data_IF_348877820115
#
_entry.id   IF_348877820115
#
_cell.length_a   1.000
_cell.length_b   1.000
_cell.length_c   1.000
_cell.angle_alpha   90.00
_cell.angle_beta   90.00
_cell.angle_gamma   90.00
#
_symmetry.space_group_name_H-M   'P 1'
#
loop_
_entity.id
_entity.type
_entity.pdbx_description
1 polymer ?
#
# COMPACT_ATOMS: atom_id res chain seq x y z
N UNK A 1 32.96 21.22 1.85
CA UNK A 1 31.24 21.60 1.42
C UNK A 1 30.97 20.54 1.63
N UNK A 2 30.66 19.29 1.34
CA UNK A 2 30.28 18.31 1.68
C UNK A 2 30.38 17.41 2.93
N UNK A 3 31.21 17.76 3.74
CA UNK A 3 31.61 16.94 5.27
C UNK A 3 30.43 17.99 5.85
N UNK A 4 30.28 19.01 6.03
CA UNK A 4 29.69 19.94 6.40
C UNK A 4 27.97 19.43 6.27
N UNK A 5 27.89 19.71 5.53
CA UNK A 5 26.38 18.75 4.91
C UNK A 5 26.47 17.49 5.06
N UNK A 6 27.05 16.45 5.34
CA UNK A 6 27.31 15.03 5.99
C UNK A 6 26.84 15.00 7.66
N UNK A 7 27.77 16.32 8.57
CA UNK A 7 27.55 16.55 9.51
C UNK A 7 25.91 17.15 10.25
N UNK A 8 25.43 17.56 9.53
CA UNK A 8 24.49 18.69 9.31
C UNK A 8 23.17 17.46 9.59
N UNK A 9 23.27 16.96 8.33
CA UNK A 9 22.00 15.82 7.82
C UNK A 9 22.11 14.76 8.91
N UNK A 10 23.31 14.63 9.53
CA UNK A 10 23.67 13.50 10.28
C UNK A 10 23.17 13.50 11.98
N UNK A 11 23.27 14.80 12.28
CA UNK A 11 23.04 15.74 13.58
C UNK A 11 21.30 15.80 13.81
N UNK A 12 20.62 15.70 12.29
CA UNK A 12 19.40 15.87 12.00
C UNK A 12 18.86 14.47 11.83
N UNK A 13 19.47 13.48 11.68
CA UNK A 13 19.11 12.00 11.75
C UNK A 13 18.99 11.23 12.52
N UNK A 14 20.19 11.69 13.52
CA UNK A 14 19.59 11.17 14.75
C UNK A 14 19.47 11.70 15.65
N UNK A 15 18.61 13.02 15.62
CA UNK A 15 17.82 13.73 16.95
C UNK A 15 16.60 13.25 16.67
N UNK A 16 16.10 12.41 15.34
CA UNK A 16 15.09 11.28 15.01
C UNK A 16 15.15 9.96 15.47
N UNK A 17 16.43 9.78 15.38
CA UNK A 17 16.96 7.77 15.74
C UNK A 17 16.63 7.67 14.52
N UNK A 18 16.86 7.89 13.19
CA UNK A 18 16.94 7.66 12.05
C UNK A 18 18.37 6.98 11.45
N UNK A 19 19.51 7.84 11.69
CA UNK A 19 20.64 7.28 11.32
C UNK A 19 20.95 6.28 12.46
N UNK A 20 20.40 5.89 13.65
CA UNK A 20 20.87 4.85 14.13
C UNK A 20 20.49 3.34 13.39
N UNK A 21 19.22 3.34 12.83
CA UNK A 21 18.26 2.68 12.13
C UNK A 21 18.91 2.05 10.54
N UNK A 22 19.26 3.55 10.00
CA UNK A 22 20.00 3.04 8.88
C UNK A 22 21.68 2.70 9.01
N UNK A 23 22.57 2.58 10.01
CA UNK A 23 23.58 2.13 10.08
C UNK A 23 23.38 0.44 10.78
N UNK A 24 22.37 0.64 11.64
CA UNK A 24 22.38 -0.88 11.68
C UNK A 24 21.87 -1.82 10.75
N UNK A 25 21.75 -1.45 9.73
CA UNK A 25 20.89 -2.07 8.44
C UNK A 25 21.79 -2.23 7.36
N UNK A 26 22.96 -3.65 7.12
CA UNK A 26 24.25 -3.97 6.49
C UNK A 26 23.58 -3.37 4.85
N UNK A 27 24.26 -2.53 4.21
CA UNK A 27 24.14 -1.76 3.16
C UNK A 27 23.24 -3.02 2.02
N UNK A 28 23.10 -4.09 2.06
CA UNK A 28 22.89 -5.34 0.80
C UNK A 28 21.74 -5.34 1.37
N UNK A 29 21.08 -5.32 2.58
CA UNK A 29 19.59 -5.64 2.83
C UNK A 29 19.10 -4.00 2.93
N UNK A 30 19.61 -3.04 2.78
CA UNK A 30 18.88 -2.10 2.67
C UNK A 30 18.85 -2.08 1.27
N UNK A 31 19.16 -2.45 0.48
CA UNK A 31 19.17 -2.44 -1.33
C UNK A 31 18.69 -2.58 -1.72
N UNK A 32 18.27 -4.30 -1.27
CA UNK A 32 17.33 -5.39 -1.22
C UNK A 32 15.88 -4.78 -0.71
N UNK A 33 15.29 -4.27 0.40
CA UNK A 33 14.58 -3.40 0.61
C UNK A 33 13.99 -2.47 0.03
N UNK A 34 15.00 -1.52 -0.74
CA UNK A 34 14.62 0.02 -1.50
C UNK A 34 14.38 -1.09 -2.88
N UNK A 35 15.01 -1.71 -3.58
CA UNK A 35 14.81 -2.60 -4.41
C UNK A 35 13.14 -3.02 -4.41
N UNK A 36 12.69 -3.82 -3.41
CA UNK A 36 11.48 -4.41 -3.47
C UNK A 36 10.49 -3.10 -3.06
N UNK A 37 11.02 -2.06 -2.53
CA UNK A 37 9.68 -1.08 -2.56
C UNK A 37 9.92 -0.73 -4.02
N UNK A 38 10.34 -0.56 -5.07
CA UNK A 38 10.57 0.30 -5.84
C UNK A 38 9.66 -0.54 -7.20
N UNK A 39 9.71 -2.04 -6.58
CA UNK A 39 9.05 -3.33 -7.67
C UNK A 39 7.81 -2.92 -7.00
N UNK A 40 7.40 -3.25 -5.84
CA UNK A 40 5.94 -2.95 -5.30
C UNK A 40 5.16 -1.60 -5.97
N UNK A 41 6.20 -0.60 -5.73
CA UNK A 41 5.93 1.03 -6.30
C UNK A 41 5.15 0.80 -8.00
N UNK A 42 5.99 -0.07 -8.71
CA UNK A 42 5.70 -0.23 -10.10
C UNK A 42 4.74 -0.90 -10.06
N UNK A 43 4.09 -2.27 -10.24
CA UNK A 43 3.27 -3.23 -9.93
C UNK A 43 1.94 -2.83 -9.42
N UNK A 44 2.52 -1.61 -8.28
CA UNK A 44 0.76 -1.39 -7.70
C UNK A 44 1.10 -0.37 -8.49
N UNK A 45 1.31 0.69 -8.80
CA UNK A 45 0.56 1.87 -10.01
C UNK A 45 0.32 1.15 -10.94
N UNK A 46 0.48 0.25 -11.53
CA UNK A 46 0.30 -0.70 -12.98
C UNK A 46 -1.22 -1.18 -12.62
N UNK A 47 -1.15 -1.91 -11.79
CA UNK A 47 -2.03 -2.60 -11.27
C UNK A 47 -3.48 -1.64 -10.77
N UNK A 48 -3.05 -0.55 -10.61
CA UNK A 48 -4.03 0.65 -10.14
C UNK A 48 -4.53 1.00 -11.31
N UNK A 49 -3.68 1.63 -11.79
CA UNK A 49 -3.95 2.73 -12.95
C UNK A 49 -4.67 2.12 -14.34
N UNK A 50 -4.21 1.45 -14.58
CA UNK A 50 -4.80 0.29 -16.06
C UNK A 50 -5.50 -1.01 -16.05
N UNK A 51 -6.12 -1.70 -14.05
CA UNK A 51 -6.76 -2.21 -14.10
C UNK A 51 -7.95 -2.02 -12.65
N UNK A 52 -7.64 -1.77 -11.73
CA UNK A 52 -8.40 -1.18 -11.00
C UNK A 52 -9.02 -0.28 -11.26
N UNK A 53 -8.65 1.17 -11.72
CA UNK A 53 -9.32 2.21 -11.79
C UNK A 53 -11.17 2.13 -12.67
N UNK A 54 -9.81 1.56 -13.84
CA UNK A 54 -10.80 1.31 -15.35
C UNK A 54 -11.79 0.20 -14.90
N UNK A 55 -11.74 -0.40 -14.29
CA UNK A 55 -12.67 -1.46 -14.02
C UNK A 55 -13.04 -1.52 -12.64
N UNK A 56 -13.14 -0.34 -12.12
CA UNK A 56 -13.85 0.39 -10.92
C UNK A 56 -13.65 -0.99 -9.96
N UNK A 57 -12.37 -1.72 -9.70
CA UNK A 57 -12.29 -2.60 -8.42
C UNK A 57 -11.60 -1.99 -7.65
N UNK A 58 -11.86 -2.49 -6.29
CA UNK A 58 -11.00 -1.45 -5.27
C UNK A 58 -10.03 -2.89 -4.73
N UNK A 59 -9.05 -2.48 -4.39
CA UNK A 59 -8.05 -3.09 -4.15
C UNK A 59 -8.36 -3.58 -2.43
N UNK A 60 -7.24 -4.48 -1.88
CA UNK A 60 -7.76 -4.51 -0.96
C UNK A 60 -6.22 -3.23 0.09
N UNK A 61 -6.64 -3.67 1.35
CA UNK A 61 -5.82 -2.34 2.35
C UNK A 61 -5.91 -1.05 1.97
N UNK A 62 -4.56 -0.12 2.50
CA UNK A 62 -4.94 1.00 2.32
C UNK A 62 -5.25 1.75 0.98
N UNK A 63 -4.56 1.17 -0.04
CA UNK A 63 -5.09 1.38 -1.53
C UNK A 63 -6.19 1.10 -1.86
N UNK A 64 -6.98 -0.18 -1.45
CA UNK A 64 -8.69 0.07 -1.34
C UNK A 64 -9.27 1.25 -0.38
N UNK A 65 -9.33 1.24 0.39
CA UNK A 65 -9.04 2.81 1.27
C UNK A 65 -8.89 3.82 0.84
N UNK A 66 -7.78 3.92 0.03
CA UNK A 66 -7.75 5.50 -0.90
C UNK A 66 -8.48 5.76 -1.89
N UNK A 67 -8.89 4.43 -2.70
CA UNK A 67 -10.00 4.54 -3.61
C UNK A 67 -10.93 5.22 -3.12
N UNK A 68 -11.36 4.52 -1.96
CA UNK A 68 -13.17 4.13 -1.08
C UNK A 68 -13.07 6.18 -1.02
N UNK A 69 -12.12 6.51 -0.33
CA UNK A 69 -11.94 7.85 -0.15
C UNK A 69 -12.09 9.22 -0.90
N UNK A 70 -11.13 8.79 -2.01
CA UNK A 70 -10.76 9.26 -3.16
C UNK A 70 -12.18 9.10 -4.00
N UNK A 71 -13.01 8.58 -3.94
CA UNK A 71 -14.18 8.27 -4.85
C UNK A 71 -15.59 9.02 -4.16
N UNK A 72 -15.58 8.72 -2.99
CA UNK A 72 -16.44 9.07 -2.09
C UNK A 72 -16.50 10.40 -1.97
N UNK A 73 -14.74 11.52 -1.77
CA UNK A 73 -14.68 13.24 -1.75
C UNK A 73 -15.36 13.46 -3.14
N UNK A 74 -14.83 12.78 -4.54
CA UNK A 74 -15.13 12.98 -5.88
C UNK A 74 -16.53 13.27 -5.86
N UNK A 75 -17.71 12.51 -5.08
CA UNK A 75 -18.76 12.12 -5.45
C UNK A 75 -19.47 13.02 -4.88
N UNK A 76 -19.15 13.51 -3.29
CA UNK A 76 -19.66 14.30 -2.58
C UNK A 76 -19.29 15.67 -2.62
N UNK A 77 -17.90 16.21 -3.42
CA UNK A 77 -17.51 17.77 -4.14
C UNK A 77 -18.07 17.72 -5.47
N UNK A 78 -17.98 16.97 -6.15
CA UNK A 78 -18.37 17.06 -7.62
C UNK A 78 -17.27 17.46 -8.40
N UNK A 79 -16.26 16.90 -7.99
CA UNK A 79 -14.41 17.23 -8.56
C UNK A 79 -13.86 16.37 -8.02
N UNK A 80 -13.13 15.89 -8.78
CA UNK A 80 -11.84 15.30 -8.51
C UNK A 80 -10.20 15.96 -7.53
N UNK A 81 -10.97 16.35 -6.73
CA UNK A 81 -9.89 17.33 -5.50
C UNK A 81 -9.16 16.39 -4.81
N UNK A 82 -9.14 15.15 -4.35
CA UNK A 82 -8.28 14.16 -4.41
C UNK A 82 -8.09 12.99 -4.52
N UNK A 83 -6.62 13.33 -5.55
CA UNK A 83 -6.51 11.86 -6.17
C UNK A 83 -6.15 10.96 -5.51
N UNK A 84 -6.32 9.70 -5.99
CA UNK A 84 -5.84 8.15 -5.02
C UNK A 84 -4.61 8.51 -4.31
N UNK A 85 -3.79 9.04 -5.35
CA UNK A 85 -2.48 8.96 -4.91
C UNK A 85 -2.07 10.13 -3.50
N UNK A 86 -3.25 11.13 -3.27
CA UNK A 86 -3.16 11.75 -2.05
C UNK A 86 -3.57 11.12 -0.98
N UNK A 87 -4.57 10.64 -1.36
CA UNK A 87 -5.52 9.38 -0.37
C UNK A 87 -4.66 8.32 0.60
N UNK A 88 -4.20 7.72 -0.13
CA UNK A 88 -2.97 6.64 -0.40
C UNK A 88 -2.02 7.20 1.21
N UNK A 89 -1.80 8.63 1.30
CA UNK A 89 -0.83 9.23 1.65
C UNK A 89 -1.41 9.06 2.78
N UNK A 90 -3.04 9.68 2.68
CA UNK A 90 -3.23 10.56 4.36
C UNK A 90 -3.78 9.53 4.91
N UNK A 91 -4.50 7.99 4.12
CA UNK A 91 -5.01 7.00 4.75
C UNK A 91 -3.79 6.15 5.82
N UNK A 92 -2.80 6.51 5.09
CA UNK A 92 -1.38 5.89 5.73
C UNK A 92 -0.59 6.16 6.91
N UNK A 93 -1.07 8.15 6.69
CA UNK A 93 -0.43 8.46 7.74
C UNK A 93 -0.68 8.37 9.11
N UNK A 94 -1.78 7.82 9.88
CA UNK A 94 -2.08 7.38 10.86
C UNK A 94 -1.59 6.90 11.09
N UNK A 95 -1.30 5.32 10.20
CA UNK A 95 -0.85 4.15 10.46
C UNK A 95 0.71 4.10 10.58
N UNK A 96 1.30 5.19 10.22
CA UNK A 96 2.74 5.05 10.08
C UNK A 96 2.89 5.56 11.35
N UNK A 97 2.07 6.34 12.56
CA UNK A 97 2.69 6.28 13.87
C UNK A 97 2.00 5.32 14.71
N UNK A 98 1.19 4.47 14.52
CA UNK A 98 0.74 3.54 14.98
C UNK A 98 2.22 2.31 15.10
N UNK A 99 2.83 2.36 13.58
CA UNK A 99 3.61 1.41 13.02
C UNK A 99 4.92 1.55 13.89
N UNK A 100 4.89 2.84 14.09
CA UNK A 100 6.35 3.49 14.62
C UNK A 100 6.71 3.11 16.07
N UNK A 101 5.15 3.05 16.76
CA UNK A 101 4.89 2.60 18.58
C UNK A 101 5.10 1.51 18.64
N UNK A 102 4.17 0.55 17.79
CA UNK A 102 3.68 -0.67 18.11
C UNK A 102 4.44 -1.80 17.51
N UNK A 103 5.55 -1.39 16.64
CA UNK A 103 5.83 -2.35 15.31
C UNK A 103 7.43 -2.08 15.32
N UNK A 104 7.61 -1.18 15.42
CA UNK A 104 9.02 -0.71 14.88
C UNK A 104 9.87 0.51 14.07
N UNK A 105 10.70 1.19 14.30
CA UNK A 105 11.06 2.47 13.46
C UNK A 105 11.51 2.10 12.07
N UNK A 106 12.36 0.68 12.02
CA UNK A 106 12.95 0.22 10.78
C UNK A 106 11.96 -0.15 9.53
N UNK A 107 10.52 -1.11 9.79
CA UNK A 107 9.30 -1.47 9.20
C UNK A 107 8.51 -0.19 8.84
N UNK A 108 8.73 0.61 9.83
CA UNK A 108 7.77 2.28 9.87
C UNK A 108 8.29 2.61 8.10
N UNK A 109 9.78 3.16 8.64
CA UNK A 109 10.78 4.19 7.53
C UNK A 109 10.81 3.09 6.19
N UNK A 110 10.76 2.01 5.84
CA UNK A 110 10.40 1.47 4.83
C UNK A 110 9.25 1.19 4.45
N UNK A 111 8.43 1.14 5.12
CA UNK A 111 6.97 1.08 4.51
C UNK A 111 6.17 2.51 4.09
N UNK A 112 7.00 4.12 4.81
CA UNK A 112 6.73 5.26 4.39
C UNK A 112 7.39 5.55 3.04
N UNK A 113 8.61 5.10 2.80
CA UNK A 113 9.32 4.82 1.73
C UNK A 113 8.04 4.32 0.47
N UNK A 114 8.16 3.18 0.48
CA UNK A 114 6.86 1.99 0.02
C UNK A 114 5.63 2.90 -0.58
N UNK A 115 5.02 3.17 0.39
CA UNK A 115 3.78 4.10 -0.09
C UNK A 115 4.04 5.19 -0.75
N UNK A 116 5.41 6.20 -0.31
CA UNK A 116 5.53 7.15 -0.77
C UNK A 116 5.61 7.11 -2.26
N UNK A 117 6.74 6.21 -2.45
CA UNK A 117 7.15 6.21 -4.05
C UNK A 117 5.64 5.46 -4.63
N UNK A 118 5.15 4.41 -3.93
CA UNK A 118 3.26 4.18 -4.65
C UNK A 118 2.84 5.13 -5.21
N UNK A 119 2.65 5.95 -4.11
CA UNK A 119 1.82 7.50 -4.32
C UNK A 119 2.75 8.22 -5.61
N UNK A 120 3.90 8.49 -5.51
CA UNK A 120 4.22 9.11 -6.94
C UNK A 120 4.13 8.10 -7.87
N UNK A 121 4.39 7.17 -8.03
CA UNK A 121 4.52 6.15 -9.42
C UNK A 121 2.51 6.33 -9.68
N UNK A 122 1.64 6.23 -8.79
CA UNK A 122 0.34 6.00 -9.28
C UNK A 122 -0.22 7.71 -9.93
N UNK A 123 0.58 8.97 -9.48
CA UNK A 123 0.37 10.19 -10.08
C UNK A 123 1.24 10.36 -11.07
N UNK A 124 2.28 10.30 -11.30
CA UNK A 124 2.60 9.95 -12.38
C UNK A 124 2.46 9.32 -13.60
N UNK A 125 1.80 8.09 -13.63
CA UNK A 125 1.50 7.12 -14.35
C UNK A 125 -0.38 7.59 -14.82
N UNK A 126 -0.18 7.89 -16.13
CA UNK A 126 -1.77 8.17 -16.93
C UNK A 126 -2.66 7.12 -16.49
N UNK A 127 -3.69 7.01 -16.11
CA UNK A 127 -4.71 5.79 -16.30
C UNK A 127 -5.38 5.73 -17.53
N UNK A 128 -5.23 4.25 -17.93
CA UNK A 128 -5.15 3.95 -18.88
C UNK A 128 -5.66 2.64 -19.09
N UNK A 129 -7.32 2.70 -19.30
CA UNK A 129 -7.63 1.13 -19.55
C UNK A 129 -7.02 0.30 -20.64
N UNK A 130 -6.63 -1.04 -19.84
CA UNK A 130 -5.96 -1.88 -21.32
C UNK A 130 -7.46 -2.82 -21.75
N UNK A 131 -8.23 -2.60 -20.51
CA UNK A 131 -9.48 -3.54 -20.99
C UNK A 131 -10.67 -2.78 -20.33
N UNK A 132 -11.95 -3.33 -21.12
CA UNK A 132 -13.41 -2.65 -20.48
C UNK A 132 -14.14 -3.79 -19.82
N UNK A 133 -13.28 -5.14 -19.64
CA UNK A 133 -14.23 -5.77 -19.16
C UNK A 133 -13.68 -6.17 -17.47
N UNK A 134 -14.60 -6.31 -16.52
CA UNK A 134 -14.03 -6.02 -15.15
C UNK A 134 -13.63 -7.16 -14.58
N UNK A 135 -13.86 -8.69 -15.17
CA UNK A 135 -13.57 -9.26 -14.82
C UNK A 135 -12.01 -9.49 -15.31
N UNK A 136 -12.15 -9.17 -16.04
CA UNK A 136 -10.49 -9.21 -16.91
C UNK A 136 -9.46 -8.27 -15.47
N UNK A 137 -9.75 -7.03 -15.63
CA UNK A 137 -9.33 -6.27 -14.69
C UNK A 137 -9.34 -7.04 -13.22
N UNK A 138 -10.37 -7.52 -12.84
CA UNK A 138 -9.88 -7.83 -11.06
C UNK A 138 -8.55 -8.85 -11.12
N UNK A 139 -8.69 -9.82 -12.65
CA UNK A 139 -8.12 -10.94 -12.02
C UNK A 139 -6.78 -10.74 -12.55
N UNK A 140 -6.37 -9.73 -13.36
CA UNK A 140 -5.15 -9.84 -13.99
C UNK A 140 -4.17 -8.53 -12.90
N UNK A 141 -5.74 -7.15 -12.61
CA UNK A 141 -4.73 -6.30 -11.89
C UNK A 141 -4.43 -6.85 -10.53
N UNK A 142 -5.70 -7.48 -9.97
CA UNK A 142 -5.38 -8.88 -8.65
C UNK A 142 -3.95 -10.05 -8.71
N UNK A 143 -3.50 -9.99 -9.93
CA UNK A 143 -2.42 -10.49 -10.38
C UNK A 143 -0.87 -9.98 -10.14
N UNK A 144 -1.39 -9.01 -10.96
CA UNK A 144 0.11 -8.03 -10.96
C UNK A 144 0.40 -7.36 -9.59
N UNK A 145 -1.11 -6.84 -8.63
CA UNK A 145 -0.44 -6.79 -7.42
C UNK A 145 -0.27 -7.32 -6.32
N UNK A 146 -0.68 -8.83 -6.23
CA UNK A 146 -0.39 -9.64 -5.74
C UNK A 146 1.12 -10.40 -5.85
N UNK A 147 1.84 -9.93 -7.34
CA UNK A 147 3.06 -10.15 -7.21
C UNK A 147 4.11 -8.97 -6.75
N UNK A 148 3.25 -7.61 -6.79
CA UNK A 148 4.24 -6.62 -5.98
C UNK A 148 4.19 -7.03 -4.58
N UNK A 149 2.85 -7.32 -3.80
CA UNK A 149 3.01 -7.40 -2.70
C UNK A 149 3.47 -8.43 -2.10
N UNK A 150 3.58 -9.56 -2.80
CA UNK A 150 4.38 -10.68 -2.18
C UNK A 150 5.42 -10.07 -2.23
N UNK A 151 6.24 -9.98 -3.29
CA UNK A 151 7.75 -9.68 -3.26
C UNK A 151 8.09 -8.60 -1.70
N UNK A 152 7.72 -7.56 -1.81
CA UNK A 152 7.75 -6.80 -0.94
C UNK A 152 7.44 -7.63 0.66
N UNK A 153 6.61 -8.27 1.03
CA UNK A 153 6.81 -9.09 2.23
C UNK A 153 8.09 -9.87 2.12
N UNK A 154 8.37 -10.63 1.23
CA UNK A 154 9.48 -11.50 0.89
C UNK A 154 10.88 -10.49 1.79
N UNK A 155 11.05 -9.29 1.30
CA UNK A 155 11.96 -8.77 1.45
C UNK A 155 11.59 -8.02 2.86
N UNK A 156 10.78 -8.19 3.78
CA UNK A 156 10.69 -7.69 5.25
C UNK A 156 10.21 -6.28 4.85
N UNK A 157 9.40 -5.70 4.39
CA UNK A 157 8.80 -4.61 4.06
C UNK A 157 6.94 -4.62 3.84
N UNK A 158 6.68 -3.89 4.49
CA UNK A 158 4.75 -3.70 4.11
C UNK A 158 4.46 -2.81 3.00
N UNK A 159 3.15 -3.31 2.22
CA UNK A 159 3.04 -2.11 0.99
C UNK A 159 1.72 -1.26 1.91
N UNK A 160 2.19 -1.30 3.53
CA UNK A 160 1.68 0.06 4.37
C UNK A 160 -0.34 -0.89 4.39
N UNK A 161 -1.06 -0.13 5.14
CA UNK A 161 -2.45 -0.60 5.14
C UNK A 161 -2.67 -1.78 6.28
N UNK A 162 -3.49 -2.70 6.14
CA UNK A 162 -3.69 -3.27 6.96
C UNK A 162 -2.96 -4.38 7.34
N UNK A 163 -1.64 -4.37 6.55
CA UNK A 163 -0.63 -5.39 7.44
C UNK A 163 -0.25 -4.61 8.58
N UNK A 164 -0.17 -3.32 9.03
CA UNK A 164 0.12 -2.70 9.46
C UNK A 164 -0.64 -2.65 10.90
N UNK A 165 -2.09 -2.73 10.59
CA UNK A 165 -3.30 -2.89 11.70
C UNK A 165 -3.01 -4.40 11.72
N UNK A 166 -3.11 -5.30 11.14
CA UNK A 166 -2.82 -6.72 11.44
C UNK A 166 -2.17 -7.06 12.23
N UNK A 167 -0.78 -6.82 11.48
CA UNK A 167 0.33 -6.97 12.73
C UNK A 167 0.35 -6.15 14.02
N UNK A 168 -0.28 -5.02 14.22
CA UNK A 168 -0.15 -4.24 15.32
C UNK A 168 -1.34 -4.91 16.59
N UNK A 169 -2.08 -5.74 15.86
CA UNK A 169 -3.88 -6.05 16.27
C UNK A 169 -2.72 -7.37 16.57
N UNK A 170 -2.52 -8.57 16.11
CA UNK A 170 -1.35 -9.72 16.82
C UNK A 170 -0.58 -9.28 18.08
N UNK A 171 -0.04 -8.46 17.95
CA UNK A 171 0.83 -8.41 19.08
C UNK A 171 -0.51 -8.11 20.05
N UNK A 172 -1.15 -7.61 20.05
CA UNK A 172 -2.22 -7.21 20.81
C UNK A 172 -2.84 -8.28 21.64
N UNK A 173 -3.69 -8.96 20.45
CA UNK A 173 -4.46 -9.68 20.70
C UNK A 173 -4.58 -11.40 20.85
N UNK A 174 -3.01 -11.67 19.76
CA UNK A 174 -2.33 -12.99 19.47
C UNK A 174 -3.46 -13.65 18.33
N UNK A 175 -4.35 -13.00 17.59
CA UNK A 175 -5.23 -13.49 16.77
C UNK A 175 -4.14 -13.53 15.30
N UNK A 176 -4.36 -14.33 14.30
CA UNK A 176 -3.77 -14.88 13.47
C UNK A 176 -3.74 -13.39 12.19
N UNK A 177 -2.37 -12.84 11.89
CA UNK A 177 -2.59 -11.43 10.56
C UNK A 177 -3.80 -11.67 9.66
N UNK A 178 -3.68 -13.43 8.95
CA UNK A 178 -4.47 -13.56 8.27
C UNK A 178 -6.36 -13.20 8.23
N UNK A 179 -6.47 -13.91 9.71
CA UNK A 179 -7.92 -13.44 10.28
C UNK A 179 -8.14 -11.72 10.40
N UNK A 180 -7.18 -11.07 11.05
CA UNK A 180 -7.40 -9.75 10.88
C UNK A 180 -7.42 -8.94 9.61
N UNK A 181 -6.49 -9.56 8.47
CA UNK A 181 -6.66 -8.80 7.59
C UNK A 181 -7.87 -8.96 6.45
N UNK A 182 -8.50 -9.92 6.71
CA UNK A 182 -9.65 -10.37 6.05
C UNK A 182 -10.61 -9.48 6.95
N UNK A 183 -11.07 -9.41 8.39
CA UNK A 183 -12.06 -8.28 8.79
C UNK A 183 -11.44 -7.29 7.87
N UNK A 184 -10.05 -6.67 8.40
CA UNK A 184 -10.30 -5.33 7.67
C UNK A 184 -10.45 -5.33 6.17
N UNK A 185 -10.29 -5.93 5.25
CA UNK A 185 -10.28 -6.00 4.06
C UNK A 185 -11.88 -5.95 3.80
N UNK A 186 -12.73 -7.05 4.62
CA UNK A 186 -13.86 -7.49 4.22
C UNK A 186 -14.91 -5.86 4.86
N UNK A 187 -14.63 -5.41 5.59
CA UNK A 187 -14.62 -3.87 5.95
C UNK A 187 -15.20 -2.50 4.76
N UNK A 188 -13.59 -2.82 4.33
CA UNK A 188 -13.33 -2.01 3.26
C UNK A 188 -14.20 -2.62 1.93
N UNK A 189 -14.44 -3.51 1.51
CA UNK A 189 -15.25 -4.13 0.21
C UNK A 189 -16.33 -3.62 0.39
N UNK A 190 -16.54 -4.39 1.85
CA UNK A 190 -18.27 -4.19 1.77
C UNK A 190 -18.61 -2.43 1.82
N UNK A 191 -17.97 -1.81 2.49
CA UNK A 191 -17.93 -0.55 2.50
C UNK A 191 -17.99 0.08 0.67
N UNK A 192 -17.49 -0.44 0.42
CA UNK A 192 -17.11 -0.19 -0.93
C UNK A 192 -18.71 -0.42 -1.86
N UNK A 193 -18.93 -2.06 -1.77
CA UNK A 193 -20.24 -2.54 -2.01
C UNK A 193 -21.55 -1.65 -1.84
N UNK A 194 -21.72 -1.05 -0.74
CA UNK A 194 -22.41 -0.56 -0.58
C UNK A 194 -22.75 1.21 -1.12
N UNK A 195 -21.27 1.91 -1.04
CA UNK A 195 -21.87 2.99 -1.04
C UNK A 195 -21.97 3.37 -2.99
N UNK A 196 -20.82 1.99 -4.07
CA UNK A 196 -20.83 2.15 -5.11
C UNK A 196 -21.46 1.11 -5.83
N UNK A 197 -21.56 -0.01 -5.59
CA UNK A 197 -23.11 -1.13 -6.56
C UNK A 197 -21.81 -2.36 -6.17
N UNK A 198 -22.75 -3.08 -5.86
CA UNK A 198 -22.71 -4.52 -5.19
C UNK A 198 -21.99 -5.12 -6.01
N UNK A 199 -22.27 -5.27 -7.26
CA UNK A 199 -21.24 -5.58 -8.91
C UNK A 199 -19.41 -5.47 -8.61
N UNK A 200 -19.57 -4.32 -8.52
CA UNK A 200 -17.96 -3.77 -8.06
C UNK A 200 -17.46 -4.02 -6.71
N UNK A 201 -18.43 -4.72 -5.88
CA UNK A 201 -18.11 -5.28 -4.09
C UNK A 201 -17.66 -6.90 -4.89
N UNK A 202 -18.29 -7.68 -5.74
CA UNK A 202 -17.89 -9.11 -6.13
C UNK A 202 -16.65 -9.01 -7.30
N UNK A 203 -16.38 -8.08 -7.87
CA UNK A 203 -15.34 -7.64 -8.90
C UNK A 203 -14.05 -7.53 -8.15
N UNK A 204 -14.14 -6.58 -6.94
CA UNK A 204 -13.13 -6.94 -5.76
C UNK A 204 -12.59 -7.92 -5.25
N UNK A 205 -13.97 -8.83 -4.78
CA UNK A 205 -13.73 -10.09 -4.23
C UNK A 205 -12.22 -10.60 -4.87
N UNK A 206 -13.03 -11.19 -6.41
CA UNK A 206 -11.96 -11.84 -6.99
C UNK A 206 -10.56 -11.45 -7.31
N UNK A 207 -10.35 -9.88 -6.94
CA UNK A 207 -9.20 -8.96 -7.41
C UNK A 207 -8.43 -9.43 -6.14
N UNK A 208 -9.23 -9.48 -4.86
CA UNK A 208 -8.18 -10.08 -3.60
C UNK A 208 -8.10 -11.16 -3.76
N UNK A 209 -8.95 -12.09 -4.04
CA UNK A 209 -8.42 -13.67 -3.94
C UNK A 209 -7.34 -13.92 -5.00
N UNK A 210 -7.46 -13.69 -5.89
CA UNK A 210 -6.41 -13.40 -6.96
C UNK A 210 -5.03 -12.96 -6.41
N UNK A 211 -5.16 -12.02 -5.74
CA UNK A 211 -4.19 -11.19 -4.92
C UNK A 211 -3.07 -12.20 -4.16
N UNK A 212 -4.20 -12.61 -3.40
CA UNK A 212 -3.86 -13.33 -2.38
C UNK A 212 -3.37 -14.60 -2.74
N UNK A 213 -3.37 -15.51 -3.88
CA UNK A 213 -3.31 -16.87 -4.55
C UNK A 213 -1.66 -16.02 -4.82
N UNK A 214 -1.62 -14.79 -5.57
CA UNK A 214 -0.02 -14.77 -6.12
C UNK A 214 0.85 -14.23 -5.45
N UNK A 215 0.35 -13.28 -4.53
CA UNK A 215 1.23 -13.28 -3.02
C UNK A 215 1.60 -14.81 -2.28
N UNK A 216 0.72 -15.57 -1.99
CA UNK A 216 1.14 -16.98 -1.19
C UNK A 216 2.35 -17.74 -2.17
N UNK A 217 2.23 -17.65 -3.55
CA UNK A 217 3.12 -18.76 -4.35
C UNK A 217 4.77 -17.60 -4.45
N UNK A 218 4.55 -16.49 -4.43
CA UNK A 218 5.89 -16.03 -3.91
C UNK A 218 6.87 -16.15 -2.78
#
# INVERSE_FOLDING_TARGET
MQTKINKILGGLLDKIGLYQVLKSIGAEKMANKFSAAVVYAVFSSFALNFFYQPGHVYASGATGAAQVVSELVTRISGHDILPISASLILVNAPLFILAWRGIGKQFTVYTVITVVMSSVFIHFIPVTPLTHEPVINAVFGGAIMGFGVGNAMKSGISSGGTDIVSLYMRKKTGRSVGTLSFIVNGVIIFTAGVLFGWEYMLYSLIAIFVNSRVQDAI
#
